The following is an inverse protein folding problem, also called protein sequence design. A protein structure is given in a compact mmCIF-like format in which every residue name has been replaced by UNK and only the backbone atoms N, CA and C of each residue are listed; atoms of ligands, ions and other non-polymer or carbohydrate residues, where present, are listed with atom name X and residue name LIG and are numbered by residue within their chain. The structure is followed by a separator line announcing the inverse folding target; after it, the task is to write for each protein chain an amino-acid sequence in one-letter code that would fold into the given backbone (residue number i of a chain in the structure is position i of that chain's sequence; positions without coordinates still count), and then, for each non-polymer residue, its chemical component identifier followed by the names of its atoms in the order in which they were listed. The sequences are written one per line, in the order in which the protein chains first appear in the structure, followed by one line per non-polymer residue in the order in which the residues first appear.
data_IF_719575858968
#
_entry.id   IF_719575858968
#
_cell.length_a   1.000
_cell.length_b   1.000
_cell.length_c   1.000
_cell.angle_alpha   90.00
_cell.angle_beta   90.00
_cell.angle_gamma   90.00
#
_symmetry.space_group_name_H-M   'P 1'
#
loop_
_entity.id
_entity.type
_entity.pdbx_description
1 polymer ?
#
# COMPACT_ATOMS: atom_id res chain seq x y z
N UNK A 1 -30.80 -39.95 -31.44
CA UNK A 1 -29.62 -39.15 -30.56
C UNK A 1 -30.06 -38.57 -30.16
N UNK A 2 -29.93 -37.88 -28.59
CA UNK A 2 -30.25 -36.95 -27.80
C UNK A 2 -28.95 -35.97 -27.92
N UNK A 3 -28.87 -34.56 -28.17
CA UNK A 3 -27.77 -33.53 -28.27
C UNK A 3 -27.86 -33.22 -26.83
N UNK A 4 -27.57 -33.45 -25.67
CA UNK A 4 -27.32 -32.61 -24.59
C UNK A 4 -26.43 -31.91 -24.76
N UNK A 5 -26.88 -30.39 -25.00
CA UNK A 5 -25.93 -29.17 -24.90
C UNK A 5 -25.98 -28.49 -23.47
N UNK A 6 -24.36 -28.98 -22.63
CA UNK A 6 -24.34 -28.94 -21.43
C UNK A 6 -23.66 -27.06 -22.00
N UNK A 7 -24.91 -26.26 -21.42
CA UNK A 7 -24.52 -24.70 -21.27
C UNK A 7 -23.92 -24.43 -20.24
N UNK A 8 -22.21 -24.58 -19.76
CA UNK A 8 -21.02 -23.95 -19.04
C UNK A 8 -21.73 -22.60 -18.22
N UNK A 9 -22.56 -22.66 -17.07
CA UNK A 9 -22.04 -21.41 -16.28
C UNK A 9 -21.24 -21.07 -15.54
N UNK A 10 -20.45 -20.02 -16.69
CA UNK A 10 -19.00 -19.14 -15.41
C UNK A 10 -19.73 -18.65 -14.57
N UNK A 11 -19.96 -18.92 -13.69
CA UNK A 11 -19.76 -18.20 -12.13
C UNK A 11 -18.75 -17.43 -12.30
N UNK A 12 -18.98 -16.22 -12.01
CA UNK A 12 -17.57 -15.46 -11.70
C UNK A 12 -17.71 -15.61 -10.19
N UNK A 13 -16.57 -16.01 -10.03
CA UNK A 13 -15.54 -16.01 -8.87
C UNK A 13 -14.71 -14.86 -8.73
N UNK A 14 -15.02 -13.50 -8.33
CA UNK A 14 -13.97 -12.43 -8.08
C UNK A 14 -14.35 -11.21 -7.09
N UNK A 15 -15.53 -11.60 -6.18
CA UNK A 15 -15.59 -10.68 -5.41
C UNK A 15 -15.16 -10.78 -4.11
N UNK A 16 -15.10 -12.13 -3.69
CA UNK A 16 -14.28 -12.60 -2.31
C UNK A 16 -13.05 -12.40 -1.56
N UNK A 17 -11.99 -11.61 -2.38
CA UNK A 17 -10.89 -11.47 -2.40
C UNK A 17 -10.67 -10.28 -1.05
N UNK A 18 -11.46 -9.31 -1.63
CA UNK A 18 -11.49 -7.83 -0.87
C UNK A 18 -12.23 -7.40 0.32
N UNK A 19 -13.55 -8.34 0.49
CA UNK A 19 -14.04 -8.43 1.33
C UNK A 19 -13.29 -8.41 2.77
N UNK A 20 -12.44 -9.29 3.40
CA UNK A 20 -11.76 -10.07 4.29
C UNK A 20 -9.92 -9.57 4.51
N UNK A 21 -9.92 -8.50 3.27
CA UNK A 21 -8.58 -8.07 3.68
C UNK A 21 -8.12 -6.33 4.64
N UNK A 22 -7.58 -6.56 5.76
CA UNK A 22 -7.15 -5.26 6.60
C UNK A 22 -6.54 -4.27 5.49
N UNK A 23 -7.31 -2.69 5.29
CA UNK A 23 -7.21 -1.98 4.93
C UNK A 23 -6.14 -0.99 5.87
N UNK A 24 -5.54 -0.60 5.32
CA UNK A 24 -4.86 0.64 5.26
C UNK A 24 -5.18 1.93 6.12
N UNK A 25 -4.79 2.64 6.91
CA UNK A 25 -5.24 4.24 7.22
C UNK A 25 -4.52 5.04 6.41
N UNK A 26 -5.76 5.49 5.11
CA UNK A 26 -5.09 6.13 4.18
C UNK A 26 -6.43 7.17 4.34
N UNK A 27 -6.32 8.12 3.24
CA UNK A 27 -7.33 9.25 2.93
C UNK A 27 -7.43 8.77 1.28
N UNK A 28 -8.54 8.29 1.08
CA UNK A 28 -8.05 7.82 -0.39
C UNK A 28 -8.88 9.44 -1.35
N UNK A 29 -8.76 9.25 -2.39
CA UNK A 29 -9.98 10.54 -3.28
C UNK A 29 -11.17 10.36 -3.28
N UNK A 30 -11.96 11.20 -2.82
CA UNK A 30 -13.42 11.20 -2.96
C UNK A 30 -14.18 11.11 -4.16
N UNK A 31 -13.43 11.16 -5.68
CA UNK A 31 -13.61 11.28 -6.74
C UNK A 31 -12.53 10.61 -7.54
N UNK A 32 -13.00 9.90 -8.73
CA UNK A 32 -12.20 8.79 -9.50
C UNK A 32 -11.41 7.76 -8.91
N UNK A 33 -10.42 7.64 -9.63
CA UNK A 33 -9.75 6.03 -9.32
C UNK A 33 -8.12 6.74 -8.60
N UNK A 34 -8.00 5.99 -7.20
CA UNK A 34 -6.79 6.13 -6.56
C UNK A 34 -6.12 4.31 -5.94
N UNK A 35 -5.19 4.86 -6.49
CA UNK A 35 -3.78 3.23 -6.18
C UNK A 35 -3.06 3.70 -5.36
N UNK A 36 -3.23 2.39 -3.81
CA UNK A 36 -2.44 2.71 -2.80
C UNK A 36 -1.85 1.32 -2.44
N UNK A 37 -0.06 1.47 -3.03
CA UNK A 37 0.85 0.27 -2.35
C UNK A 37 1.26 0.33 -1.45
N UNK A 38 0.80 -0.35 0.01
CA UNK A 38 1.50 -0.40 1.18
C UNK A 38 2.40 -1.80 0.92
N UNK A 39 3.79 -1.46 1.49
CA UNK A 39 4.98 -2.62 1.41
C UNK A 39 4.74 -3.15 2.62
N UNK A 40 4.71 -3.24 3.71
CA UNK A 40 4.91 -4.41 4.60
C UNK A 40 3.57 -4.84 4.31
N UNK A 41 2.48 -4.60 3.91
CA UNK A 41 1.25 -5.50 3.57
C UNK A 41 1.45 -6.30 2.65
N UNK A 42 2.18 -6.10 1.27
CA UNK A 42 2.17 -6.74 -0.27
C UNK A 42 1.43 -6.64 -0.37
N UNK A 43 0.53 -5.64 -0.34
CA UNK A 43 -0.89 -5.26 -1.04
C UNK A 43 -0.85 -4.25 -1.98
N UNK A 44 -1.56 -4.29 -3.00
CA UNK A 44 -2.30 -2.54 -3.80
C UNK A 44 -3.88 -3.01 -3.43
N UNK A 45 -4.41 -1.50 -3.29
CA UNK A 45 -5.35 -1.45 -3.22
C UNK A 45 -5.83 -0.34 -3.97
N UNK A 46 -7.16 -0.67 -4.60
CA UNK A 46 -7.97 -0.06 -5.91
C UNK A 46 -9.04 0.78 -5.27
N UNK A 47 -9.27 2.35 -5.19
CA UNK A 47 -10.66 2.75 -4.59
C UNK A 47 -10.94 3.63 -6.09
N UNK A 48 -12.35 3.45 -5.62
CA UNK A 48 -12.85 4.28 -7.36
C UNK A 48 -14.25 4.96 -6.16
N UNK A 49 -14.02 6.22 -6.36
CA UNK A 49 -15.37 7.43 -5.31
C UNK A 49 -14.77 7.17 -4.54
N UNK A 50 -13.76 7.21 -3.61
CA UNK A 50 -13.17 7.03 -2.14
C UNK A 50 -13.93 5.29 -1.55
N UNK A 51 -14.07 4.91 -2.30
CA UNK A 51 -14.45 3.48 -1.77
C UNK A 51 -13.73 2.14 -2.86
N UNK A 52 -13.27 1.06 -1.74
CA UNK A 52 -12.20 -0.31 -2.03
C UNK A 52 -13.19 -0.44 -3.51
N UNK A 53 -12.44 -1.02 -4.24
CA UNK A 53 -13.24 -1.81 -5.46
C UNK A 53 -12.19 -3.18 -5.37
N UNK A 54 -10.89 -3.02 -5.07
CA UNK A 54 -10.15 -4.36 -5.39
C UNK A 54 -8.91 -4.29 -4.30
N UNK A 55 -8.14 -5.55 -4.01
CA UNK A 55 -6.97 -5.53 -3.66
C UNK A 55 -6.65 -6.64 -3.85
N UNK A 56 -4.79 -6.36 -4.28
CA UNK A 56 -4.39 -7.56 -5.15
C UNK A 56 -2.89 -7.95 -4.61
N UNK A 57 -2.54 -9.42 -3.80
CA UNK A 57 -1.38 -9.68 -3.39
C UNK A 57 -0.12 -9.02 -4.86
N UNK A 58 1.21 -8.26 -3.94
CA UNK A 58 1.94 -7.44 -4.85
C UNK A 58 3.20 -8.22 -4.56
N UNK A 59 4.54 -8.20 -5.27
CA UNK A 59 6.12 -8.44 -5.15
C UNK A 59 6.35 -6.90 -5.17
N UNK A 60 7.16 -6.59 -4.28
CA UNK A 60 7.14 -5.47 -4.04
C UNK A 60 9.33 -5.43 -4.10
N UNK A 61 10.11 -4.01 -3.80
CA UNK A 61 11.07 -3.79 -4.15
C UNK A 61 12.06 -4.44 -2.61
N UNK A 62 13.34 -5.37 -2.89
CA UNK A 62 13.84 -5.47 -1.51
C UNK A 62 14.72 -4.33 -1.35
N UNK A 63 15.16 -4.84 0.11
CA UNK A 63 15.91 -3.89 0.67
C UNK A 63 16.53 -2.82 0.51
N UNK A 64 17.74 -3.32 -0.92
CA UNK A 64 18.64 -2.64 -1.64
C UNK A 64 17.81 -1.91 -2.93
N UNK A 65 16.96 -2.27 -3.02
CA UNK A 65 16.09 -1.61 -4.42
C UNK A 65 14.56 -1.41 -4.44
N UNK A 66 14.34 -0.22 -2.91
CA UNK A 66 12.76 -0.45 -2.55
C UNK A 66 11.81 0.12 -3.49
N UNK A 67 11.09 -0.21 -3.37
CA UNK A 67 9.55 0.70 -4.17
C UNK A 67 9.97 1.90 -3.38
N UNK A 68 9.42 2.86 -4.27
CA UNK A 68 9.68 4.52 -3.96
C UNK A 68 8.80 4.48 -3.20
N UNK A 69 8.76 5.13 -2.45
CA UNK A 69 7.85 5.77 -0.92
C UNK A 69 7.30 7.40 -1.90
N UNK A 70 5.63 7.66 -1.43
CA UNK A 70 4.88 9.27 -2.16
C UNK A 70 4.00 8.61 -2.88
N UNK A 71 3.93 9.71 -3.00
CA UNK A 71 2.56 10.07 -4.15
C UNK A 71 3.67 9.90 -5.76
N UNK A 72 2.49 9.69 -6.44
CA UNK A 72 2.85 9.17 -7.64
C UNK A 72 1.85 9.01 -8.72
N UNK A 73 2.29 8.78 -9.78
CA UNK A 73 1.01 9.32 -10.95
C UNK A 73 0.48 7.52 -11.52
N UNK A 74 -0.42 7.40 -11.98
CA UNK A 74 -0.54 5.88 -13.06
C UNK A 74 -0.54 6.44 -14.54
N UNK A 75 0.75 6.13 -15.15
CA UNK A 75 0.94 7.03 -16.36
C UNK A 75 0.52 5.47 -17.66
N UNK A 76 1.09 5.60 -18.95
CA UNK A 76 1.10 4.50 -20.05
C UNK A 76 1.55 3.40 -19.49
N UNK A 77 0.25 2.72 -20.36
CA UNK A 77 0.47 1.13 -20.46
C UNK A 77 0.78 0.03 -21.90
N UNK A 78 1.47 -0.87 -21.40
CA UNK A 78 1.72 -1.68 -22.70
C UNK A 78 1.52 -2.87 -22.49
N UNK A 79 0.77 -3.12 -23.26
CA UNK A 79 0.56 -5.02 -23.49
C UNK A 79 1.46 -5.96 -24.42
N UNK A 80 2.09 -6.93 -24.05
CA UNK A 80 2.69 -7.81 -24.54
C UNK A 80 4.24 -7.10 -24.73
N UNK A 81 5.24 -6.07 -24.00
CA UNK A 81 6.42 -5.38 -23.55
C UNK A 81 7.26 -6.01 -24.33
N UNK A 82 7.91 -5.87 -24.95
CA UNK A 82 9.02 -5.82 -25.00
C UNK A 82 10.20 -5.30 -24.06
N UNK A 83 10.75 -5.80 -22.86
CA UNK A 83 12.03 -5.49 -21.91
C UNK A 83 13.05 -5.22 -22.71
N UNK A 84 13.30 -3.74 -22.20
CA UNK A 84 14.97 -3.66 -22.30
C UNK A 84 15.30 -3.49 -20.97
N UNK A 85 16.39 -4.43 -20.99
CA UNK A 85 16.72 -4.47 -19.78
C UNK A 85 17.66 -3.34 -19.05
N UNK A 86 17.43 -2.81 -17.97
CA UNK A 86 18.41 -1.54 -17.23
C UNK A 86 19.69 -2.19 -16.95
N UNK A 87 20.80 -0.97 -16.93
CA UNK A 87 21.73 -1.54 -16.94
C UNK A 87 22.32 -2.32 -15.66
N UNK A 88 22.04 -2.21 -14.47
CA UNK A 88 21.82 -2.32 -13.20
C UNK A 88 21.65 -3.69 -13.04
N UNK A 89 20.73 -4.02 -14.34
CA UNK A 89 20.27 -5.87 -14.13
C UNK A 89 21.08 -6.61 -14.97
N UNK A 90 21.50 -5.91 -16.32
CA UNK A 90 22.56 -6.26 -17.21
C UNK A 90 23.75 -6.81 -16.36
N UNK A 91 24.37 -5.83 -15.57
CA UNK A 91 25.72 -6.75 -15.06
C UNK A 91 25.40 -7.23 -14.21
N UNK A 92 24.72 -7.50 -13.11
CA UNK A 92 23.84 -8.44 -12.30
C UNK A 92 24.20 -10.15 -13.28
N UNK A 93 23.04 -10.09 -14.38
CA UNK A 93 23.39 -11.25 -15.07
C UNK A 93 24.62 -11.78 -15.96
N UNK A 94 24.99 -10.66 -15.83
CA UNK A 94 26.44 -11.14 -16.76
C UNK A 94 26.34 -12.18 -18.31
N UNK A 95 25.30 -12.17 -18.77
CA UNK A 95 24.96 -12.77 -19.70
C UNK A 95 24.75 -12.46 -21.42
N UNK A 96 24.75 -11.17 -21.39
CA UNK A 96 25.23 -10.31 -22.28
C UNK A 96 23.63 -9.64 -23.00
N UNK A 97 22.33 -10.55 -22.56
CA UNK A 97 21.26 -9.98 -22.44
C UNK A 97 20.61 -8.82 -22.74
N UNK A 98 20.36 -8.15 -23.74
CA UNK A 98 19.95 -6.71 -23.60
C UNK A 98 18.69 -6.63 -23.46
N UNK A 99 17.87 -7.65 -24.47
CA UNK A 99 16.26 -7.64 -24.63
C UNK A 99 15.71 -8.83 -24.43
N UNK A 100 14.18 -8.70 -23.87
CA UNK A 100 13.82 -9.70 -23.60
C UNK A 100 12.23 -9.64 -24.36
N UNK A 101 12.33 -10.46 -25.79
CA UNK A 101 10.93 -10.22 -26.63
C UNK A 101 9.38 -10.98 -25.54
N UNK A 102 8.45 -10.21 -26.22
CA UNK A 102 6.87 -10.74 -25.61
C UNK A 102 6.61 -11.94 -25.77
N UNK A 103 6.18 -12.14 -24.44
CA UNK A 103 6.32 -14.24 -23.80
C UNK A 103 6.02 -14.32 -22.95
N UNK A 104 6.01 -15.84 -22.89
CA UNK A 104 6.52 -16.15 -21.67
C UNK A 104 7.29 -16.53 -20.75
N UNK A 105 8.35 -16.40 -21.31
CA UNK A 105 9.47 -16.05 -20.30
C UNK A 105 9.92 -14.71 -20.46
N UNK A 106 9.00 -13.44 -20.51
CA UNK A 106 9.33 -11.87 -20.35
C UNK A 106 8.88 -11.72 -18.92
N UNK A 107 10.01 -11.38 -17.87
CA UNK A 107 9.75 -10.63 -16.73
C UNK A 107 8.08 -10.30 -16.01
N UNK A 108 8.59 -9.21 -17.24
CA UNK A 108 7.44 -7.96 -16.92
C UNK A 108 6.16 -8.81 -17.29
N UNK A 109 6.16 -10.45 -17.60
CA UNK A 109 4.73 -10.41 -18.40
C UNK A 109 3.71 -9.94 -19.44
N UNK A 110 2.49 -10.28 -19.43
CA UNK A 110 1.92 -9.72 -20.25
C UNK A 110 1.28 -8.36 -20.61
N UNK A 111 1.51 -7.47 -19.80
CA UNK A 111 1.10 -5.68 -19.43
C UNK A 111 2.19 -5.51 -18.56
N UNK A 112 2.85 -3.64 -18.97
CA UNK A 112 3.20 -3.63 -17.90
C UNK A 112 2.19 -1.97 -18.08
N UNK A 113 2.45 -1.10 -16.69
CA UNK A 113 1.53 -0.04 -16.08
C UNK A 113 2.44 0.77 -15.95
N UNK A 114 3.06 2.50 -16.33
CA UNK A 114 4.03 3.08 -15.63
C UNK A 114 3.55 3.76 -14.07
N UNK A 115 4.38 3.36 -13.33
CA UNK A 115 4.15 4.32 -12.12
C UNK A 115 5.54 5.23 -11.81
N UNK A 116 4.88 6.35 -11.77
CA UNK A 116 5.23 7.52 -11.31
C UNK A 116 6.16 8.67 -12.71
N UNK A 117 7.18 8.82 -12.44
CA UNK A 117 8.09 9.67 -13.59
C UNK A 117 8.72 8.52 -14.32
N UNK A 118 8.75 8.56 -15.80
CA UNK A 118 9.39 7.74 -16.70
C UNK A 118 10.65 7.32 -16.17
N UNK A 119 11.60 8.25 -16.04
CA UNK A 119 12.88 8.28 -15.47
C UNK A 119 13.33 7.86 -14.16
N UNK A 120 12.39 7.34 -13.37
CA UNK A 120 12.28 6.36 -12.31
C UNK A 120 12.17 4.92 -12.60
N UNK A 121 11.85 4.40 -14.12
CA UNK A 121 11.63 3.59 -14.73
C UNK A 121 11.08 1.80 -13.88
N UNK A 122 10.01 2.52 -13.42
CA UNK A 122 9.25 2.28 -12.32
C UNK A 122 7.97 1.77 -12.70
N UNK A 123 7.24 0.53 -12.87
CA UNK A 123 5.72 0.38 -13.18
C UNK A 123 5.14 -1.21 -12.42
N UNK A 124 4.05 -1.04 -11.68
CA UNK A 124 3.27 -2.16 -11.95
C UNK A 124 2.97 -3.26 -13.23
N UNK A 125 3.48 -4.28 -12.73
CA UNK A 125 3.40 -5.77 -14.57
C UNK A 125 3.40 -6.74 -14.18
N UNK A 126 3.13 -7.65 -15.07
CA UNK A 126 2.53 -9.03 -14.21
C UNK A 126 3.81 -9.82 -14.11
N UNK A 127 3.74 -10.82 -14.74
CA UNK A 127 5.43 -12.18 -13.55
C UNK A 127 4.85 -13.23 -15.07
N UNK A 128 6.22 -13.66 -15.08
CA UNK A 128 6.38 -14.94 -15.94
C UNK A 128 7.03 -16.07 -14.31
N UNK A 129 7.09 -15.77 -12.84
CA UNK A 129 7.41 -16.20 -12.17
C UNK A 129 6.08 -15.94 -11.15
N UNK A 130 4.95 -16.41 -10.96
CA UNK A 130 3.83 -16.28 -10.21
C UNK A 130 4.16 -16.67 -8.62
N UNK A 131 5.17 -17.43 -8.19
CA UNK A 131 5.32 -17.64 -6.88
C UNK A 131 6.21 -16.35 -6.32
N UNK A 132 6.38 -15.62 -6.67
CA UNK A 132 7.17 -14.43 -7.02
C UNK A 132 6.07 -13.73 -5.97
N UNK A 133 4.61 -13.49 -5.90
CA UNK A 133 3.58 -12.62 -5.51
C UNK A 133 2.77 -13.66 -4.41
N UNK A 134 2.64 -12.88 -3.01
CA UNK A 134 3.42 -11.71 -2.61
C UNK A 134 4.68 -11.52 -2.61
N UNK A 135 5.61 -10.45 -2.12
CA UNK A 135 6.88 -10.84 -1.51
C UNK A 135 7.63 -9.41 -1.64
N UNK A 136 9.08 -9.42 -1.12
CA UNK A 136 9.50 -8.23 -1.39
C UNK A 136 10.90 -8.85 -2.15
N UNK A 137 10.70 -8.75 -2.96
CA UNK A 137 12.24 -8.83 -4.10
C UNK A 137 12.22 -8.72 -5.41
N UNK A 138 11.74 -7.46 -5.43
CA UNK A 138 11.58 -6.94 -6.97
C UNK A 138 12.89 -6.20 -7.22
N UNK A 139 13.22 -5.43 -8.12
CA UNK A 139 14.26 -3.80 -7.86
C UNK A 139 13.60 -2.60 -8.51
N UNK A 140 12.32 -2.32 -7.67
CA UNK A 140 11.51 -1.24 -7.07
C UNK A 140 9.94 -1.45 -7.96
N UNK A 141 9.94 -1.96 -8.93
CA UNK A 141 8.86 -2.51 -9.25
C UNK A 141 7.64 -3.15 -8.80
N UNK A 142 6.64 -3.25 -9.03
CA UNK A 142 5.60 -3.93 -8.51
C UNK A 142 4.82 -5.12 -9.20
N UNK A 143 5.40 -6.07 -9.04
CA UNK A 143 5.21 -6.91 -9.78
C UNK A 143 3.20 -7.94 -8.95
N UNK A 144 2.44 -8.48 -9.82
CA UNK A 144 1.88 -9.18 -9.62
C UNK A 144 1.24 -10.29 -10.47
N UNK A 145 0.49 -10.79 -10.19
CA UNK A 145 0.15 -12.62 -10.45
C UNK A 145 -0.22 -12.28 -12.15
N UNK A 146 -0.08 -12.51 -13.67
CA UNK A 146 -0.12 -11.72 -14.69
C UNK A 146 -1.94 -11.65 -14.93
N UNK A 147 -2.90 -12.37 -14.23
CA UNK A 147 -4.24 -12.31 -14.28
C UNK A 147 -4.71 -11.21 -13.72
N UNK A 148 -4.08 -11.09 -12.51
CA UNK A 148 -4.19 -9.40 -12.06
C UNK A 148 -3.86 -8.88 -12.20
N UNK A 149 -2.79 -8.46 -13.01
CA UNK A 149 -1.95 -7.28 -13.69
C UNK A 149 -3.42 -7.03 -14.92
N UNK A 150 -3.19 -8.06 -15.74
CA UNK A 150 -4.52 -7.70 -16.40
C UNK A 150 -5.88 -7.16 -16.35
N UNK A 151 -6.26 -7.37 -15.66
CA UNK A 151 -7.36 -6.76 -14.84
C UNK A 151 -7.26 -5.50 -14.06
N UNK A 152 -5.90 -5.60 -13.49
CA UNK A 152 -5.66 -3.95 -13.00
C UNK A 152 -5.24 -3.07 -14.24
N UNK A 153 -4.81 -3.62 -15.01
CA UNK A 153 -4.67 -2.19 -16.51
C UNK A 153 -5.65 -1.90 -17.36
N UNK A 154 -7.16 -3.19 -17.25
CA UNK A 154 -7.93 -3.21 -17.24
C UNK A 154 -8.52 -1.45 -16.92
N UNK A 155 -9.10 -2.14 -15.88
CA UNK A 155 -9.45 -1.20 -14.92
C UNK A 155 -8.93 0.23 -14.80
N UNK A 156 -7.76 0.26 -14.63
CA UNK A 156 -6.92 2.03 -13.85
C UNK A 156 -7.16 2.83 -15.10
N UNK A 157 -7.60 3.82 -14.96
CA UNK A 157 -7.36 5.22 -15.54
C UNK A 157 -5.84 5.48 -15.53
N UNK A 158 -5.13 5.87 -16.69
CA UNK A 158 -3.76 6.46 -16.92
C UNK A 158 -4.40 8.17 -16.70
N UNK A 159 -3.39 8.90 -15.38
CA UNK A 159 -3.76 9.87 -14.71
C UNK A 159 -3.70 9.77 -13.30
N UNK A 160 -4.51 8.75 -13.09
CA UNK A 160 -4.79 8.27 -11.68
C UNK A 160 -3.99 8.53 -10.60
N UNK A 161 -4.10 8.93 -9.73
CA UNK A 161 -3.15 9.21 -8.29
C UNK A 161 -2.68 7.81 -7.68
N UNK A 162 -1.30 7.51 -7.26
CA UNK A 162 -1.24 6.54 -6.88
C UNK A 162 -0.33 6.74 -5.40
N UNK A 163 -0.57 6.39 -4.14
CA UNK A 163 0.26 6.58 -3.08
C UNK A 163 1.28 4.64 -2.95
N UNK A 164 2.16 5.36 -2.36
CA UNK A 164 3.28 4.09 -2.03
C UNK A 164 3.29 4.21 -0.82
N UNK A 165 3.12 3.38 0.14
CA UNK A 165 3.04 3.74 1.63
C UNK A 165 3.43 2.97 2.67
N UNK A 166 3.84 3.20 3.79
CA UNK A 166 4.98 2.36 4.68
C UNK A 166 4.03 1.71 6.05
N UNK A 167 3.01 1.32 6.02
CA UNK A 167 2.17 1.33 7.38
C UNK A 167 2.66 -0.18 8.01
N UNK A 168 2.90 -0.14 8.78
CA UNK A 168 3.03 -1.35 9.91
C UNK A 168 2.46 -2.09 10.43
N UNK A 169 1.06 -1.37 10.47
CA UNK A 169 -0.47 -2.30 11.15
C UNK A 169 -1.51 -1.50 10.31
N UNK A 170 -2.50 -2.07 10.62
CA UNK A 170 -4.04 -2.10 10.13
C UNK A 170 -4.86 -1.85 10.94
N UNK A 171 -5.71 -1.03 11.43
CA UNK A 171 -6.85 -1.17 12.79
C UNK A 171 -7.95 -1.05 11.94
N UNK A 172 -8.94 -1.91 11.81
CA UNK A 172 -10.17 -1.73 11.14
C UNK A 172 -11.24 -1.69 11.62
N UNK A 173 -12.38 -1.67 11.56
CA UNK A 173 -13.82 -1.96 12.08
C UNK A 173 -15.21 -2.77 11.31
N UNK A 174 -15.23 -3.66 11.16
CA UNK A 174 -16.39 -4.89 10.45
C UNK A 174 -17.27 -4.39 10.80
N UNK A 175 -18.49 -4.69 9.88
CA UNK A 175 -19.57 -4.93 9.49
C UNK A 175 -20.63 -5.13 11.18
N UNK A 176 -20.26 -5.96 12.15
CA UNK A 176 -20.39 -6.39 13.24
C UNK A 176 -20.20 -5.78 14.49
N UNK A 177 -19.70 -4.29 14.13
CA UNK A 177 -18.94 -3.51 15.32
C UNK A 177 -17.70 -4.19 15.94
N UNK A 178 -16.77 -4.79 15.30
CA UNK A 178 -15.67 -5.55 15.84
C UNK A 178 -14.61 -4.99 15.29
N UNK A 179 -13.54 -5.30 16.33
CA UNK A 179 -12.35 -3.98 16.19
C UNK A 179 -11.31 -4.94 15.45
N UNK A 180 -10.47 -5.55 14.35
CA UNK A 180 -9.45 -6.38 13.83
C UNK A 180 -7.99 -5.09 13.66
N UNK A 181 -7.07 -5.99 14.38
CA UNK A 181 -6.16 -5.60 14.20
C UNK A 181 -4.75 -6.71 13.29
N UNK A 182 -4.06 -5.73 12.62
CA UNK A 182 -3.10 -6.53 11.66
C UNK A 182 -1.41 -5.91 12.07
N UNK A 183 -0.95 -7.04 12.21
CA UNK A 183 0.64 -6.16 12.07
C UNK A 183 1.20 -7.08 11.22
N UNK A 184 2.31 -6.08 10.76
CA UNK A 184 3.18 -6.52 9.35
C UNK A 184 4.67 -6.64 10.00
N UNK A 185 5.88 -7.58 8.96
CA UNK A 185 7.02 -7.49 9.47
C UNK A 185 7.42 -6.53 8.50
N UNK A 186 8.75 -6.41 8.74
CA UNK A 186 9.54 -4.96 8.47
C UNK A 186 10.60 -4.83 7.69
N UNK A 187 10.05 -5.14 6.19
CA UNK A 187 11.15 -5.90 5.17
C UNK A 187 12.55 -4.84 5.30
N UNK A 188 11.87 -3.79 5.40
CA UNK A 188 13.21 -2.49 5.43
C UNK A 188 13.83 -1.98 6.60
N UNK A 189 13.37 -2.73 7.34
CA UNK A 189 13.79 -2.51 8.83
C UNK A 189 14.02 -1.64 9.52
N UNK A 190 12.77 -0.61 9.47
CA UNK A 190 12.43 1.17 9.34
C UNK A 190 12.15 1.66 10.72
N UNK A 191 11.36 0.26 11.18
CA UNK A 191 10.99 0.54 12.72
C UNK A 191 9.84 1.69 13.17
N UNK A 192 9.66 2.20 12.16
CA UNK A 192 8.34 3.45 11.99
C UNK A 192 7.04 3.27 12.67
N UNK A 193 6.69 1.67 13.51
CA UNK A 193 5.52 1.31 13.86
C UNK A 193 4.98 2.20 15.18
N UNK A 194 4.47 3.80 14.65
CA UNK A 194 4.21 4.32 15.85
C UNK A 194 2.99 3.66 16.85
N UNK A 195 3.42 2.55 18.14
CA UNK A 195 2.45 1.99 18.99
C UNK A 195 1.88 2.52 19.80
N UNK A 196 2.17 3.96 20.55
CA UNK A 196 1.89 4.68 21.66
C UNK A 196 0.60 5.40 20.49
N UNK A 197 0.02 5.41 19.45
CA UNK A 197 -0.65 5.93 18.68
C UNK A 197 -1.67 5.22 18.09
N UNK A 198 -1.22 4.17 17.85
CA UNK A 198 -1.94 2.49 17.85
C UNK A 198 -2.74 2.22 18.53
N UNK A 199 -2.06 2.13 20.45
CA UNK A 199 -2.60 1.69 21.55
C UNK A 199 -3.80 3.12 21.43
N UNK A 200 -3.30 4.05 21.66
CA UNK A 200 -4.29 5.47 21.86
C UNK A 200 -5.59 5.08 20.83
N UNK A 201 -5.37 5.19 20.33
CA UNK A 201 -6.73 4.85 19.13
C UNK A 201 -7.61 3.41 19.62
N UNK A 202 -6.77 2.37 19.79
CA UNK A 202 -7.76 1.53 20.27
C UNK A 202 -8.19 1.29 21.27
N UNK A 203 -8.05 2.31 22.14
CA UNK A 203 -8.37 2.53 23.71
C UNK A 203 -9.30 3.43 23.75
N UNK A 204 -9.51 4.59 22.32
CA UNK A 204 -10.52 5.44 22.39
C UNK A 204 -11.73 4.68 21.64
N UNK A 205 -11.05 3.76 20.57
CA UNK A 205 -11.93 3.20 20.22
C UNK A 205 -13.35 2.24 20.75
N UNK A 206 -12.32 1.97 21.59
CA UNK A 206 -12.60 0.27 22.83
C UNK A 206 -13.96 1.18 23.78
N UNK A 207 -13.78 2.67 24.21
CA UNK A 207 -14.29 3.21 25.45
C UNK A 207 -15.43 4.08 24.12
N UNK A 208 -15.27 4.52 23.61
CA UNK A 208 -16.69 4.78 22.14
C UNK A 208 -17.70 3.55 22.08
N UNK A 209 -16.89 2.44 22.27
CA UNK A 209 -18.24 1.29 21.66
C UNK A 209 -18.53 0.48 23.05
N UNK A 210 -18.20 0.63 24.40
CA UNK A 210 -18.44 0.28 25.20
C UNK A 210 -17.69 -1.30 24.92
N UNK A 211 -16.29 -1.16 24.71
CA UNK A 211 -15.76 -2.96 24.77
C UNK A 211 -14.25 -3.17 25.85
N UNK A 212 -14.33 -3.77 26.05
CA UNK A 212 -12.90 -3.96 26.92
C UNK A 212 -11.69 -4.89 25.66
N UNK A 213 -11.01 -4.76 25.71
CA UNK A 213 -9.20 -4.85 25.24
C UNK A 213 -8.75 -5.67 25.41
N UNK A 214 -8.03 -6.89 25.29
CA UNK A 214 -6.85 -7.30 26.03
C UNK A 214 -5.79 -7.07 25.52
N UNK A 215 -4.77 -6.21 26.68
CA UNK A 215 -3.45 -5.76 25.87
C UNK A 215 -2.52 -6.80 25.41
N UNK A 216 -2.45 -7.64 26.57
CA UNK A 216 -1.45 -9.04 26.19
C UNK A 216 -1.89 -9.67 24.35
N UNK A 217 -3.23 -9.25 24.28
CA UNK A 217 -3.28 -9.92 22.76
C UNK A 217 -2.85 -8.76 21.49
N UNK A 218 -3.09 -7.54 22.21
CA UNK A 218 -2.57 -6.27 21.21
C UNK A 218 -1.01 -6.73 21.57
N UNK A 219 -0.19 -6.74 22.53
CA UNK A 219 1.18 -7.19 22.62
C UNK A 219 1.83 -8.30 21.91
N UNK A 220 0.95 -9.41 21.39
CA UNK A 220 1.08 -11.02 20.87
C UNK A 220 0.97 -10.06 19.16
N UNK A 221 -0.16 -9.76 18.42
CA UNK A 221 -0.15 -9.15 17.77
C UNK A 221 1.33 -8.50 17.08
N UNK A 222 1.31 -7.56 17.90
CA UNK A 222 2.55 -6.38 16.96
C UNK A 222 3.90 -7.17 17.28
N UNK A 223 4.10 -8.38 18.74
CA UNK A 223 5.59 -8.98 18.47
C UNK A 223 5.42 -10.03 17.33
N UNK A 224 4.55 -11.13 16.63
CA UNK A 224 4.42 -11.64 16.03
C UNK A 224 4.61 -11.11 14.50
N UNK A 225 3.41 -10.24 14.29
CA UNK A 225 3.75 -9.17 13.08
C UNK A 225 3.70 -10.76 11.73
N UNK A 226 1.99 -11.24 11.63
CA UNK A 226 2.12 -12.37 11.27
C UNK A 226 1.39 -12.08 9.83
N UNK A 227 1.09 -10.98 9.78
CA UNK A 227 0.09 -9.71 8.57
C UNK A 227 -1.31 -10.66 8.81
N UNK A 228 -1.49 -11.77 9.66
CA UNK A 228 -2.95 -11.83 9.59
C UNK A 228 -4.11 -10.75 10.86
N UNK A 229 -5.56 -10.82 9.77
CA UNK A 229 -6.31 -10.04 10.77
C UNK A 229 -6.77 -10.70 12.08
N UNK A 230 -6.79 -9.82 13.29
CA UNK A 230 -6.99 -10.77 14.83
C UNK A 230 -7.89 -9.86 15.31
N UNK A 231 -8.83 -10.14 15.45
CA UNK A 231 -10.44 -9.37 16.15
C UNK A 231 -10.17 -9.26 17.81
N UNK A 232 -10.02 -8.33 17.87
CA UNK A 232 -9.75 -7.85 19.39
C UNK A 232 -10.71 -7.42 20.27
N UNK A 233 -11.99 -7.77 20.16
CA UNK A 233 -13.19 -7.69 20.59
C UNK A 233 -14.22 -9.04 20.34
N UNK A 234 -13.84 -9.45 19.81
CA UNK A 234 -14.48 -11.47 19.47
C UNK A 234 -13.86 -12.53 20.01
N UNK A 235 -14.96 -13.04 20.27
CA UNK A 235 -14.59 -14.77 21.08
C UNK A 235 -13.74 -15.38 20.03
N UNK A 236 -12.77 -16.13 20.45
CA UNK A 236 -11.57 -16.87 19.78
C UNK A 236 -12.70 -17.42 18.21
N UNK A 237 -11.75 -17.66 17.17
CA UNK A 237 -12.71 -18.22 16.01
C UNK A 237 -13.58 -17.58 15.41
N UNK A 238 -13.90 -16.36 15.81
CA UNK A 238 -14.81 -15.39 14.62
C UNK A 238 -14.21 -14.79 13.34
N UNK A 239 -15.30 -15.30 12.38
CA UNK A 239 -14.62 -15.01 11.23
C UNK A 239 -14.81 -13.44 10.54
N UNK A 240 -14.05 -12.36 9.89
CA UNK A 240 -14.14 -11.24 9.60
C UNK A 240 -15.45 -11.32 9.26
N UNK A 241 -16.13 -10.22 8.90
CA UNK A 241 -17.43 -10.02 8.22
C UNK A 241 -17.12 -8.56 7.41
N UNK A 242 -16.87 -8.72 5.91
CA UNK A 242 -16.74 -7.16 5.10
C UNK A 242 -17.99 -6.42 4.82
N UNK A 243 -18.08 -5.61 4.49
CA UNK A 243 -16.72 -4.40 4.44
C UNK A 243 -16.12 -3.59 5.30
N UNK A 244 -14.75 -3.84 5.17
CA UNK A 244 -14.41 -3.34 6.72
C UNK A 244 -14.24 -1.56 6.48
N UNK A 245 -14.15 -1.00 7.30
CA UNK A 245 -13.89 0.37 8.02
C UNK A 245 -12.80 0.74 8.80
N UNK A 246 -11.72 1.22 7.65
CA UNK A 246 -10.39 1.81 8.77
C UNK A 246 -10.32 3.05 9.33
N UNK A 247 -9.51 2.89 10.27
CA UNK A 247 -9.37 4.05 11.58
C UNK A 247 -8.17 4.76 10.95
N UNK A 248 -8.51 5.89 11.47
CA UNK A 248 -7.68 6.85 11.39
C UNK A 248 -6.11 6.78 12.57
N UNK A 249 -5.66 5.26 12.98
CA UNK A 249 -5.20 5.28 13.94
C UNK A 249 -3.37 6.07 13.99
N UNK A 250 -3.23 5.98 12.87
CA UNK A 250 -1.72 6.70 12.66
C UNK A 250 -1.51 8.29 13.39
N UNK A 251 -2.56 8.88 13.43
CA UNK A 251 -3.27 10.37 14.35
C UNK A 251 -3.48 9.75 15.74
N UNK A 252 -3.77 9.07 16.64
CA UNK A 252 -4.38 8.54 17.63
C UNK A 252 -5.81 8.27 17.42
N UNK A 253 -6.33 8.83 16.47
CA UNK A 253 -7.58 9.00 16.50
C UNK A 253 -8.65 7.77 16.21
N UNK A 254 -9.66 7.49 16.66
CA UNK A 254 -10.52 6.14 16.46
C UNK A 254 -11.87 6.49 15.68
N UNK A 255 -11.36 8.18 15.01
CA UNK A 255 -12.65 8.55 13.72
C UNK A 255 -11.99 7.12 12.48
N UNK A 256 -13.13 7.10 11.44
CA UNK A 256 -13.21 6.99 10.13
C UNK A 256 -11.98 7.58 9.45
N UNK A 257 -11.16 6.55 8.56
CA UNK A 257 -10.29 7.48 7.55
C UNK A 257 -11.56 7.80 6.70
N UNK A 258 -10.77 9.32 6.40
CA UNK A 258 -12.25 9.79 5.10
C UNK A 258 -11.47 9.95 3.81
N UNK A 259 -12.09 9.68 2.91
CA UNK A 259 -12.10 10.37 1.40
C UNK A 259 -11.68 11.44 1.71
N UNK A 260 -10.52 12.16 0.75
CA UNK A 260 -9.66 13.41 0.83
C UNK A 260 -10.56 13.67 -0.90
N UNK A 261 -11.06 14.97 -0.84
CA UNK A 261 -11.11 15.65 -1.98
C UNK A 261 -10.18 15.88 -2.94
N UNK A 262 -10.21 15.67 -3.92
CA UNK A 262 -8.96 15.79 -5.02
C UNK A 262 -9.29 16.09 -5.90
N UNK A 263 -9.17 17.31 -6.79
CA UNK A 263 -9.11 18.08 -7.83
C UNK A 263 -9.65 16.55 -8.91
N UNK A 264 -11.03 16.83 -9.87
CA UNK A 264 -11.22 15.99 -10.68
C UNK A 264 -10.10 15.16 -11.92
N UNK A 265 -9.32 14.48 -11.91
CA UNK A 265 -8.32 13.97 -12.60
C UNK A 265 -9.04 14.21 -14.12
N UNK A 266 -8.66 15.55 -15.10
CA UNK A 266 -8.63 15.98 -16.19
C UNK A 266 -9.06 14.38 -16.75
N UNK A 267 -9.84 14.13 -17.83
CA UNK A 267 -9.78 13.08 -18.06
C UNK A 267 -8.90 12.88 -19.08
N UNK A 268 -7.44 12.24 -19.07
CA UNK A 268 -6.33 11.94 -19.54
C UNK A 268 -6.73 10.69 -20.81
N UNK A 269 -6.95 10.94 -21.97
CA UNK A 269 -7.00 9.72 -22.59
C UNK A 269 -6.22 8.12 -22.16
N UNK A 270 -7.30 6.75 -22.48
CA UNK A 270 -5.96 5.78 -21.70
C UNK A 270 -5.02 5.61 -23.10
N UNK A 271 -3.90 6.61 -22.36
CA UNK A 271 -2.53 5.92 -23.42
C UNK A 271 -1.88 4.97 -22.89
N UNK A 272 -2.66 3.68 -24.10
CA UNK A 272 -2.03 2.22 -24.12
C UNK A 272 -1.25 2.64 -25.63
N UNK A 273 -0.15 2.36 -25.23
CA UNK A 273 0.85 2.06 -26.52
C UNK A 273 0.68 0.49 -27.36
N UNK A 274 1.02 1.11 -28.60
CA UNK A 274 0.64 -0.04 -29.32
C UNK A 274 1.50 -1.57 -28.59
N UNK A 275 0.22 -2.52 -29.21
CA UNK A 275 0.71 -3.67 -28.80
C UNK A 275 2.29 -4.08 -29.20
N UNK A 276 3.50 -4.79 -28.37
CA UNK A 276 4.52 -5.50 -28.39
C UNK A 276 5.57 -3.90 -27.90
N UNK A 277 5.20 -3.00 -27.77
CA UNK A 277 6.17 -1.82 -27.09
C UNK A 277 7.00 -1.56 -26.48
N UNK A 278 8.04 -1.22 -26.72
CA UNK A 278 9.43 -1.57 -26.01
C UNK A 278 8.74 -0.61 -24.65
N UNK A 279 9.30 -1.48 -23.10
CA UNK A 279 9.58 -0.42 -22.64
C UNK A 279 10.29 -0.45 -21.72
N UNK A 280 11.46 0.72 -21.72
CA UNK A 280 12.28 1.32 -20.94
C UNK A 280 12.13 1.48 -19.66
N UNK A 281 12.62 0.71 -18.63
CA UNK A 281 12.67 0.90 -16.96
C UNK A 281 13.69 1.72 -16.74
N UNK A 282 14.59 2.51 -17.28
CA UNK A 282 15.85 3.07 -17.19
C UNK A 282 15.30 3.97 -15.94
N UNK A 283 15.89 3.48 -14.49
CA UNK A 283 16.25 3.95 -13.89
C UNK A 283 17.97 3.94 -14.05
N UNK A 284 18.27 5.56 -14.86
CA UNK A 284 19.76 6.04 -14.83
C UNK A 284 20.26 5.83 -13.92
N UNK A 285 21.59 5.08 -13.22
CA UNK A 285 22.64 5.54 -12.18
C UNK A 285 22.50 6.67 -11.55
N UNK A 286 21.55 6.64 -10.19
CA UNK A 286 21.34 7.94 -9.42
C UNK A 286 20.89 9.72 -10.05
N UNK A 287 20.05 9.97 -9.12
CA UNK A 287 21.23 10.73 -8.44
C UNK A 287 20.34 10.95 -6.77
N UNK A 288 21.27 11.44 -5.71
CA UNK A 288 21.28 11.79 -4.74
C UNK A 288 19.56 12.28 -4.56
N UNK A 289 18.63 11.41 -4.01
CA UNK A 289 17.20 12.10 -3.67
C UNK A 289 18.01 12.57 -2.38
N UNK A 290 17.85 13.91 -1.99
CA UNK A 290 18.36 14.40 -0.35
C UNK A 290 17.18 13.54 -0.01
N UNK A 291 17.42 12.74 1.43
CA UNK A 291 16.45 12.61 2.18
C UNK A 291 15.40 14.14 2.39
N UNK A 292 14.16 14.11 2.09
CA UNK A 292 13.41 15.33 2.02
C UNK A 292 12.91 15.18 3.90
N UNK A 293 13.80 15.79 4.35
CA UNK A 293 13.41 16.43 5.82
C UNK A 293 11.81 16.82 6.26
N UNK A 294 11.06 15.91 6.41
CA UNK A 294 9.60 16.36 6.78
C UNK A 294 9.83 17.64 7.75
N UNK A 295 9.35 18.57 7.51
CA UNK A 295 9.61 19.60 8.40
C UNK A 295 9.28 19.92 9.97
N UNK A 296 10.15 20.03 10.73
CA UNK A 296 9.93 19.48 12.23
C UNK A 296 8.96 20.75 12.45
N UNK A 297 7.51 19.58 12.79
CA UNK A 297 6.80 20.56 13.57
C UNK A 297 7.03 21.75 14.13
N UNK A 298 6.90 23.01 14.44
CA UNK A 298 7.69 23.78 15.51
C UNK A 298 7.32 23.09 17.29
N UNK A 299 7.81 22.73 17.69
CA UNK A 299 7.77 22.25 19.09
C UNK A 299 7.36 23.80 19.73
N UNK A 300 5.97 23.41 20.27
CA UNK A 300 5.54 25.18 20.71
C UNK A 300 6.78 25.56 22.46
N UNK A 301 7.17 26.49 22.17
CA UNK A 301 7.82 27.15 23.22
C UNK A 301 7.27 26.74 24.87
N UNK A 302 7.96 26.20 25.60
CA UNK A 302 7.48 25.73 26.77
C UNK A 302 7.45 27.01 27.58
N UNK A 303 6.20 27.50 28.45
CA UNK A 303 6.34 28.51 29.08
C UNK A 303 6.90 28.98 30.00
N UNK A 304 7.73 29.99 30.69
CA UNK A 304 8.60 30.97 31.00
C UNK A 304 8.37 30.70 32.38
N UNK A 305 9.21 29.52 32.94
CA UNK A 305 9.35 29.65 34.91
C UNK A 305 9.55 30.73 35.21
N UNK A 306 8.66 31.24 36.39
CA UNK A 306 8.74 32.48 36.71
C UNK A 306 10.07 32.94 37.59
N UNK A 307 10.98 33.86 37.74
CA UNK A 307 12.07 34.18 38.42
C UNK A 307 11.58 34.87 39.22
N UNK A 308 12.20 33.75 40.72
CA UNK A 308 12.61 34.01 42.02
C UNK A 308 14.18 34.93 42.15
N UNK A 309 14.14 35.93 41.85
CA UNK A 309 15.23 36.95 42.17
C UNK A 309 14.68 37.70 43.63
N UNK A 310 15.51 37.48 44.56
CA UNK A 310 15.12 37.42 45.63
C UNK A 310 15.18 39.09 46.42
N UNK A 311 14.67 39.33 47.00
CA UNK A 311 14.11 40.39 48.00
C UNK A 311 15.13 40.17 48.93
N UNK A 312 15.91 40.67 49.42
CA UNK A 312 16.82 41.27 50.59
C UNK A 312 15.81 41.93 51.72
N UNK A 313 15.25 41.34 52.97
CA UNK A 313 14.37 42.13 53.70
C UNK A 313 15.40 41.54 55.29
N UNK A 314 16.48 42.76 54.88
CA UNK A 314 16.87 43.01 56.51
C UNK A 314 15.81 43.17 57.55
N UNK A 315 16.55 42.71 59.22
CA UNK A 315 15.62 42.37 60.26
C UNK A 315 16.31 43.96 60.82
N UNK A 316 15.36 44.81 61.35
CA UNK A 316 15.31 45.91 62.50
C UNK A 316 13.80 46.18 62.88
N UNK A 317 13.41 46.10 63.61
CA UNK A 317 12.08 46.23 64.49
C UNK A 317 10.73 46.41 64.49
#
# INVERSE_FOLDING_TARGET
MKKTLFSLLMLGLSAAASANTPLPDISPVSQGQHVVINIPQQRLFLYTDGKLTKAYPVAVGKAATQTNLGEHKIGVKAYNPTWHIPKSIQKERGDGVKTIPPGPKNPLGPVFVRLGDPKLGLGIHGTNAPSSVPGVRSHGCVRMKSPDALEFAKTISTGSPASVIYQMASLNEDANKNLWLAAYRDPYKKKNLDTAALRKSIAAWAKANGKTINAKRVDAILKNATGAANCLTCAPKVKMKGPLKSLAWTSGSAAYSKPKAAPKPVPVQNDTLPDGSAVEVDASDTPDIPAVSLPRIPVPAAPAAPTQDGESVELLF
#
